data_IF_089858658968
#
_entry.id   IF_089858658968
#
_cell.length_a   1.000
_cell.length_b   1.000
_cell.length_c   1.000
_cell.angle_alpha   90.00
_cell.angle_beta   90.00
_cell.angle_gamma   90.00
#
_symmetry.space_group_name_H-M   'P 1'
#
loop_
_entity.id
_entity.type
_entity.pdbx_description
1 polymer ?
#
# COMPACT_ATOMS: atom_id res chain seq x y z
N UNK A 1 -38.19 1.62 8.44
CA UNK A 1 -39.79 2.37 7.39
C UNK A 1 -38.68 4.15 7.54
N UNK A 2 -37.58 4.64 7.19
CA UNK A 2 -37.30 5.70 7.85
C UNK A 2 -38.43 7.06 6.49
N UNK A 3 -38.61 8.23 7.66
CA UNK A 3 -39.20 9.06 6.90
C UNK A 3 -38.27 9.81 5.71
N UNK A 4 -39.79 9.98 5.12
CA UNK A 4 -38.92 10.66 3.72
C UNK A 4 -38.22 12.22 3.77
N UNK A 5 -38.62 13.00 4.87
CA UNK A 5 -38.26 14.36 5.19
C UNK A 5 -37.01 14.61 5.79
N UNK A 6 -36.15 13.35 5.74
CA UNK A 6 -34.90 13.33 6.37
C UNK A 6 -34.00 12.95 5.36
N UNK A 7 -34.22 13.05 4.17
CA UNK A 7 -33.03 12.96 3.06
C UNK A 7 -33.72 14.51 3.22
N UNK A 8 -32.31 14.99 3.43
CA UNK A 8 -32.38 16.24 3.42
C UNK A 8 -31.04 16.47 1.67
N UNK A 9 -31.87 17.24 0.93
CA UNK A 9 -31.46 17.58 -0.75
C UNK A 9 -30.60 18.23 -0.37
N UNK A 10 -29.33 18.11 -0.28
CA UNK A 10 -27.80 19.28 -0.78
C UNK A 10 -27.43 19.01 -1.99
N UNK A 11 -27.58 19.70 -3.08
CA UNK A 11 -26.82 19.70 -4.11
C UNK A 11 -25.66 20.21 -3.89
N UNK A 12 -24.68 19.26 -4.47
CA UNK A 12 -23.09 19.25 -4.82
C UNK A 12 -22.94 19.71 -6.08
N UNK A 13 -22.15 20.63 -6.40
CA UNK A 13 -22.14 21.07 -7.87
C UNK A 13 -23.53 20.89 -8.65
N UNK A 14 -24.68 21.50 -8.40
CA UNK A 14 -25.71 21.29 -9.39
C UNK A 14 -26.63 19.93 -9.59
N UNK A 15 -25.93 18.75 -9.00
CA UNK A 15 -26.83 17.12 -9.30
C UNK A 15 -26.80 17.21 -8.23
N UNK A 16 -28.05 16.39 -8.46
CA UNK A 16 -28.39 15.94 -6.90
C UNK A 16 -27.65 14.86 -5.75
N UNK A 17 -27.22 15.07 -5.02
CA UNK A 17 -26.33 14.18 -4.36
C UNK A 17 -26.89 13.93 -2.89
N UNK A 18 -27.50 12.97 -2.34
CA UNK A 18 -27.88 12.59 -1.25
C UNK A 18 -26.65 12.62 -0.24
N UNK A 19 -26.09 13.26 0.37
CA UNK A 19 -24.98 13.57 0.92
C UNK A 19 -25.35 12.83 2.53
N UNK A 20 -25.23 11.42 2.54
CA UNK A 20 -25.39 10.79 3.94
C UNK A 20 -24.16 11.37 4.97
N UNK A 21 -24.43 12.13 6.11
CA UNK A 21 -23.49 12.62 6.62
C UNK A 21 -23.62 11.83 8.20
N UNK A 22 -22.75 10.32 7.93
CA UNK A 22 -22.49 9.60 9.33
C UNK A 22 -22.27 10.60 10.13
N UNK A 23 -22.79 9.86 10.91
CA UNK A 23 -22.55 10.94 12.56
C UNK A 23 -21.43 10.24 12.65
N UNK A 24 -20.32 10.05 12.01
CA UNK A 24 -18.89 9.74 12.75
C UNK A 24 -18.32 10.87 13.36
N UNK A 25 -18.07 10.33 14.87
CA UNK A 25 -17.05 11.57 15.45
C UNK A 25 -15.39 11.67 14.41
N UNK A 26 -15.17 12.66 14.23
CA UNK A 26 -14.01 12.87 13.48
C UNK A 26 -12.69 12.31 14.44
N UNK A 27 -12.22 11.02 13.85
CA UNK A 27 -11.23 10.35 14.94
C UNK A 27 -10.40 11.47 15.12
N UNK A 28 -9.64 11.48 15.85
CA UNK A 28 -8.10 12.11 15.47
C UNK A 28 -7.02 11.24 14.60
N UNK A 29 -7.25 10.42 13.88
CA UNK A 29 -6.60 9.38 13.19
C UNK A 29 -6.62 10.71 11.78
N UNK A 30 -5.05 10.51 11.63
CA UNK A 30 -4.52 10.67 10.27
C UNK A 30 -3.51 9.59 9.52
N UNK A 31 -4.38 8.39 9.32
CA UNK A 31 -3.93 7.53 8.64
C UNK A 31 -2.79 6.47 9.52
N UNK A 32 -2.50 7.19 10.34
CA UNK A 32 -1.24 6.61 10.88
C UNK A 32 -1.24 6.18 12.61
N UNK A 33 -0.92 5.24 13.04
CA UNK A 33 -1.10 5.32 14.73
C UNK A 33 0.01 4.68 14.93
N UNK A 34 0.19 4.25 16.84
CA UNK A 34 1.10 3.48 17.26
C UNK A 34 0.08 2.47 18.11
N UNK A 35 -0.04 1.29 17.77
CA UNK A 35 -0.63 0.23 18.87
C UNK A 35 0.17 -0.21 19.97
N UNK A 36 -0.70 0.50 20.94
CA UNK A 36 -0.12 0.42 22.21
C UNK A 36 0.17 -1.78 22.83
N UNK A 37 -0.48 -2.00 21.84
CA UNK A 37 -0.02 -3.91 21.94
C UNK A 37 0.08 -4.05 20.54
N UNK A 38 0.99 -5.45 20.87
CA UNK A 38 1.54 -5.95 19.84
C UNK A 38 1.51 -7.61 20.21
N UNK A 39 0.38 -8.20 19.15
CA UNK A 39 0.39 -10.01 19.33
C UNK A 39 0.63 -10.62 18.31
N UNK A 40 1.70 -11.36 18.59
CA UNK A 40 2.54 -12.55 17.58
C UNK A 40 1.59 -13.70 17.51
N UNK A 41 1.13 -13.95 16.45
CA UNK A 41 0.28 -15.28 16.08
C UNK A 41 1.18 -16.36 15.10
N UNK A 42 0.92 -17.64 14.95
CA UNK A 42 1.79 -18.22 14.47
C UNK A 42 1.09 -18.54 12.70
N UNK A 43 0.03 -18.23 12.65
CA UNK A 43 -0.85 -18.38 11.00
C UNK A 43 -1.73 -17.03 11.01
N UNK A 44 -2.11 -17.24 9.79
CA UNK A 44 -3.14 -15.93 9.61
C UNK A 44 -4.60 -16.46 9.91
N UNK A 45 -4.65 -17.99 9.93
CA UNK A 45 -6.08 -18.22 10.42
C UNK A 45 -5.89 -17.74 12.30
N UNK A 46 -5.12 -18.06 13.13
CA UNK A 46 -5.27 -17.32 14.63
C UNK A 46 -4.85 -16.14 14.44
N UNK A 47 -4.58 -15.03 13.33
CA UNK A 47 -4.85 -13.53 13.39
C UNK A 47 -6.33 -12.92 13.10
N UNK A 48 -7.03 -14.07 12.15
CA UNK A 48 -8.30 -13.71 12.20
C UNK A 48 -9.41 -14.54 12.81
N UNK A 49 -8.96 -15.55 13.51
CA UNK A 49 -9.22 -15.96 14.96
C UNK A 49 -9.35 -14.80 15.91
N UNK A 50 -8.31 -14.16 16.30
CA UNK A 50 -7.98 -13.18 17.03
C UNK A 50 -8.37 -11.16 16.90
N UNK A 51 -8.87 -11.26 15.47
CA UNK A 51 -9.88 -10.30 14.93
C UNK A 51 -10.84 -10.37 14.89
N UNK A 52 -11.73 -10.99 15.03
CA UNK A 52 -12.92 -11.76 15.69
C UNK A 52 -13.48 -11.86 16.89
N UNK A 53 -12.57 -11.13 17.68
CA UNK A 53 -12.82 -11.27 18.94
C UNK A 53 -13.21 -9.81 19.68
N UNK A 54 -14.49 -10.25 20.46
CA UNK A 54 -15.54 -8.92 20.72
C UNK A 54 -14.30 -7.62 21.49
N UNK A 55 -13.14 -7.99 22.12
CA UNK A 55 -12.64 -7.17 22.89
C UNK A 55 -11.62 -6.66 21.83
N UNK A 56 -11.46 -6.98 20.28
CA UNK A 56 -10.24 -6.60 19.32
C UNK A 56 -10.10 -4.85 19.13
N UNK A 57 -9.57 -4.26 19.10
CA UNK A 57 -9.74 -3.08 19.29
C UNK A 57 -8.22 -2.65 18.00
N UNK A 58 -8.48 -2.65 16.64
CA UNK A 58 -7.14 -2.67 15.62
C UNK A 58 -6.50 -0.76 15.57
N UNK A 59 -6.65 -0.27 16.69
CA UNK A 59 -5.93 1.09 16.89
C UNK A 59 -5.21 0.57 18.36
N UNK A 60 -5.49 -0.10 19.13
CA UNK A 60 -4.40 -0.26 20.18
C UNK A 60 -3.78 -1.92 19.78
N UNK A 61 -4.58 -2.77 19.27
CA UNK A 61 -3.63 -4.09 18.91
C UNK A 61 -3.50 -4.20 17.88
N UNK A 62 -2.17 -4.45 16.97
CA UNK A 62 -1.25 -4.75 15.85
C UNK A 62 -1.23 -6.51 16.29
N UNK A 63 -1.92 -7.19 15.36
CA UNK A 63 -1.37 -8.50 14.93
C UNK A 63 -0.82 -8.69 13.66
N UNK A 64 0.83 -9.27 14.30
CA UNK A 64 1.42 -9.98 13.02
C UNK A 64 1.71 -11.04 13.26
N UNK A 65 1.73 -11.86 11.89
CA UNK A 65 1.53 -13.59 11.88
C UNK A 65 4.11 -13.86 11.64
N UNK A 66 4.71 -14.06 12.40
CA UNK A 66 5.36 -14.39 12.28
C UNK A 66 6.23 -15.81 13.07
N UNK A 67 6.84 -16.75 12.40
CA UNK A 67 7.70 -17.60 12.71
C UNK A 67 8.37 -17.14 14.04
N UNK A 68 8.24 -18.24 15.10
CA UNK A 68 9.30 -18.27 16.73
C UNK A 68 10.44 -18.08 16.26
N UNK A 69 10.84 -16.73 17.03
CA UNK A 69 12.62 -16.71 17.47
C UNK A 69 12.71 -15.18 17.29
N UNK A 70 12.17 -14.49 16.90
CA UNK A 70 12.31 -13.06 16.06
C UNK A 70 12.56 -12.17 17.86
N UNK A 71 12.67 -11.15 18.32
CA UNK A 71 12.79 -9.94 19.44
C UNK A 71 11.43 -9.27 19.12
N UNK A 72 10.23 -9.91 20.11
CA UNK A 72 9.04 -9.37 20.59
C UNK A 72 9.06 -7.75 20.86
N UNK A 73 8.91 -6.88 19.99
CA UNK A 73 8.07 -5.36 20.26
C UNK A 73 7.07 -5.50 20.88
N UNK A 74 7.71 -4.86 21.88
CA UNK A 74 6.11 -4.32 23.05
C UNK A 74 5.73 -3.39 22.55
N UNK A 75 4.06 -3.42 22.86
CA UNK A 75 3.77 -2.01 22.48
C UNK A 75 3.91 -0.53 23.25
N UNK A 76 3.93 0.48 22.47
CA UNK A 76 5.10 1.28 23.27
C UNK A 76 3.73 2.87 22.97
N UNK A 77 3.50 3.73 24.10
CA UNK A 77 2.99 4.68 23.69
C UNK A 77 3.38 5.92 23.12
N UNK A 78 2.99 6.86 21.95
CA UNK A 78 3.46 7.59 20.65
C UNK A 78 2.05 7.71 20.45
N UNK A 79 2.71 8.99 19.37
CA UNK A 79 1.53 9.08 18.69
C UNK A 79 2.23 9.60 17.21
N UNK A 80 1.87 9.18 15.85
CA UNK A 80 2.12 9.13 14.56
C UNK A 80 0.85 10.05 13.65
N UNK A 81 1.14 10.86 12.52
CA UNK A 81 0.85 11.32 11.78
C UNK A 81 1.14 11.72 10.57
N UNK A 82 0.24 11.51 9.57
CA UNK A 82 0.91 11.73 8.30
C UNK A 82 0.97 12.86 8.01
N UNK A 83 2.41 13.23 7.36
CA UNK A 83 2.86 14.90 7.16
C UNK A 83 2.65 14.89 5.19
N UNK A 84 2.48 13.74 4.62
CA UNK A 84 2.42 13.93 3.37
C UNK A 84 2.09 12.47 2.58
N UNK A 85 1.08 12.40 1.69
CA UNK A 85 0.80 11.51 0.66
C UNK A 85 0.70 11.39 -0.68
N UNK A 86 0.98 10.91 -1.84
CA UNK A 86 0.97 10.78 -2.91
C UNK A 86 1.10 9.14 -3.67
N UNK A 87 0.77 9.12 -4.94
CA UNK A 87 0.66 7.79 -5.43
C UNK A 87 1.96 7.21 -5.19
N UNK A 88 2.32 5.78 -4.54
CA UNK A 88 3.34 5.49 -4.11
C UNK A 88 4.11 6.29 -3.03
N UNK A 89 4.03 6.77 -2.37
CA UNK A 89 4.43 7.54 -1.19
C UNK A 89 3.77 8.38 -0.24
N UNK A 90 4.45 8.11 0.93
CA UNK A 90 3.86 8.48 2.53
C UNK A 90 4.78 8.47 2.97
N UNK A 91 4.55 9.74 3.71
CA UNK A 91 5.65 10.23 5.06
C UNK A 91 4.42 11.08 6.17
N UNK A 92 5.31 10.11 7.11
CA UNK A 92 4.63 9.90 8.55
C UNK A 92 5.37 10.37 9.59
N UNK A 93 5.30 11.63 10.95
CA UNK A 93 5.98 12.24 11.32
C UNK A 93 5.52 11.01 12.78
N UNK A 94 6.45 10.48 13.57
CA UNK A 94 6.25 10.15 14.04
C UNK A 94 6.79 10.42 15.92
N UNK A 95 6.21 10.30 17.39
CA UNK A 95 6.98 10.68 18.50
C UNK A 95 6.78 9.34 19.59
N UNK A 96 7.82 8.55 19.24
CA UNK A 96 8.10 7.34 20.47
C UNK A 96 9.07 7.01 21.41
N UNK A 97 8.49 6.80 23.11
CA UNK A 97 9.67 6.98 24.03
C UNK A 97 10.01 6.00 24.24
N UNK A 98 10.01 4.55 23.59
CA UNK A 98 10.18 2.87 23.47
C UNK A 98 10.32 2.66 21.89
N UNK A 99 11.07 1.56 21.26
CA UNK A 99 10.95 0.88 20.66
C UNK A 99 9.64 0.51 20.32
N UNK A 100 9.01 0.73 18.99
CA UNK A 100 7.76 0.37 19.16
C UNK A 100 7.09 0.15 17.18
N UNK A 101 5.97 -0.39 17.12
CA UNK A 101 5.33 -0.53 15.79
C UNK A 101 4.68 0.58 15.41
N UNK A 102 4.86 1.30 14.00
CA UNK A 102 4.22 2.58 13.30
C UNK A 102 3.51 1.69 12.19
N UNK A 103 2.16 1.83 12.77
CA UNK A 103 1.02 0.94 11.76
C UNK A 103 0.39 2.32 11.02
N UNK A 104 0.49 2.17 9.63
CA UNK A 104 -0.49 3.15 8.68
C UNK A 104 -1.35 2.29 7.84
N UNK A 105 -2.56 2.84 7.79
CA UNK A 105 -3.96 2.84 7.36
C UNK A 105 -3.37 2.98 5.27
N UNK A 106 -2.51 1.96 4.72
CA UNK A 106 -2.27 1.97 3.55
C UNK A 106 -1.95 0.47 3.33
N UNK A 107 -2.45 -0.36 2.07
CA UNK A 107 -2.36 -1.38 2.03
C UNK A 107 -1.01 -2.41 1.75
N UNK A 108 -0.53 -3.19 2.80
CA UNK A 108 0.68 -4.26 2.36
C UNK A 108 0.74 -4.90 1.05
N UNK A 109 1.93 -4.45 0.79
CA UNK A 109 2.69 -5.50 -0.24
C UNK A 109 4.34 -5.35 -0.09
N UNK A 110 4.62 -6.40 -0.82
CA UNK A 110 6.28 -6.81 -0.72
C UNK A 110 6.89 -5.84 -1.06
N UNK A 111 6.75 -5.25 -1.76
CA UNK A 111 7.56 -3.82 -2.97
C UNK A 111 7.12 -2.42 -2.12
N UNK A 112 6.86 -2.37 -1.30
CA UNK A 112 6.90 -1.19 -0.17
C UNK A 112 8.37 -0.96 0.73
N UNK A 113 8.76 -0.34 0.91
CA UNK A 113 10.51 0.20 1.09
C UNK A 113 9.74 1.06 2.53
N UNK A 114 10.18 0.99 3.44
CA UNK A 114 10.29 2.63 4.26
C UNK A 114 11.88 2.51 4.82
N UNK A 115 11.79 4.00 5.14
CA UNK A 115 12.81 4.54 5.09
C UNK A 115 13.18 5.24 6.98
N UNK A 116 13.46 5.08 7.92
CA UNK A 116 13.58 5.05 9.33
C UNK A 116 15.11 5.65 9.82
N UNK A 117 15.13 6.93 9.66
CA UNK A 117 16.49 7.40 9.98
C UNK A 117 17.17 6.96 9.03
N UNK A 118 17.05 7.04 8.18
CA UNK A 118 18.06 6.96 6.59
C UNK A 118 18.41 5.22 6.31
N UNK A 119 17.96 4.79 7.56
CA UNK A 119 18.21 3.30 7.21
C UNK A 119 16.68 2.53 6.46
N UNK A 120 17.04 1.89 5.50
CA UNK A 120 16.02 1.44 4.30
C UNK A 120 15.66 -0.44 5.24
N UNK A 121 14.12 -0.26 5.29
CA UNK A 121 13.40 -1.42 6.72
C UNK A 121 12.71 -1.98 5.65
N UNK A 122 12.42 -3.09 5.49
CA UNK A 122 11.15 -4.14 4.90
C UNK A 122 10.05 -3.52 5.65
N UNK A 123 9.02 -2.97 5.40
CA UNK A 123 7.45 -3.23 5.94
C UNK A 123 7.20 -4.29 6.65
N UNK A 124 6.01 -4.56 7.35
CA UNK A 124 5.41 -5.76 7.55
C UNK A 124 4.10 -5.72 7.30
N UNK A 125 2.98 -6.47 7.19
CA UNK A 125 1.58 -6.98 7.13
C UNK A 125 1.39 -7.04 8.98
N UNK A 126 0.31 -5.96 8.78
CA UNK A 126 -0.48 -5.17 10.15
C UNK A 126 -1.94 -6.04 10.39
N UNK A 127 -1.86 -6.82 10.41
CA UNK A 127 -3.53 -6.84 10.57
C UNK A 127 -4.12 -8.09 9.28
N UNK A 128 -2.85 -8.33 8.83
CA UNK A 128 -2.89 -9.17 7.84
C UNK A 128 -2.79 -8.27 6.06
N UNK A 129 -3.36 -7.07 6.01
CA UNK A 129 -3.63 -6.28 5.02
C UNK A 129 -2.50 -4.70 4.88
N UNK A 130 -2.75 -4.25 6.60
CA UNK A 130 -2.29 -3.04 6.60
C UNK A 130 -0.29 -2.94 6.78
N UNK A 131 -0.06 -1.85 6.08
CA UNK A 131 1.44 -1.10 6.58
C UNK A 131 1.95 -1.20 7.26
N UNK A 132 3.11 -1.62 8.27
CA UNK A 132 3.53 -1.28 9.45
C UNK A 132 4.96 -1.15 9.29
N UNK A 133 5.76 -1.05 10.30
CA UNK A 133 7.08 -0.42 9.94
C UNK A 133 7.35 -1.01 11.39
N UNK A 134 8.75 -1.81 11.97
CA UNK A 134 9.52 -1.60 13.38
C UNK A 134 9.96 -0.27 13.57
N UNK A 135 10.21 0.89 13.98
CA UNK A 135 10.76 2.09 14.55
C UNK A 135 11.43 2.20 16.00
N UNK A 136 12.79 2.64 15.57
CA UNK A 136 13.36 2.93 17.14
C UNK A 136 12.65 4.28 18.39
N UNK A 137 12.63 4.12 19.45
CA UNK A 137 12.27 5.11 20.16
C UNK A 137 12.95 6.62 19.36
N UNK A 138 12.29 7.74 19.60
CA UNK A 138 12.72 9.03 19.49
C UNK A 138 11.31 9.83 18.63
N UNK A 139 11.58 11.14 18.35
CA UNK A 139 10.87 12.16 17.29
C UNK A 139 11.65 12.00 15.71
N UNK A 140 11.15 11.64 14.71
CA UNK A 140 11.87 11.14 13.42
C UNK A 140 10.46 11.32 12.92
N UNK A 141 10.61 10.98 10.92
CA UNK A 141 9.94 11.07 10.07
C UNK A 141 10.48 9.71 9.31
N UNK A 142 8.99 8.56 9.58
CA UNK A 142 9.31 7.89 8.37
C UNK A 142 8.99 7.98 7.21
N UNK A 143 9.58 7.68 6.16
CA UNK A 143 9.01 7.40 4.56
C UNK A 143 8.87 6.42 3.96
N UNK A 144 7.74 5.69 3.58
CA UNK A 144 7.45 4.64 2.93
C UNK A 144 7.48 5.14 0.80
N UNK A 145 8.10 4.28 0.60
CA UNK A 145 7.82 4.27 -1.16
C UNK A 145 7.89 3.13 -1.43
N UNK A 146 6.49 3.04 -2.65
CA UNK A 146 6.21 1.79 -3.09
C UNK A 146 7.37 1.57 -4.56
N UNK A 147 7.66 0.56 -4.74
CA UNK A 147 8.75 -0.10 -5.42
C UNK A 147 8.22 -0.97 -6.81
N UNK A 148 7.41 -0.66 -8.04
CA UNK A 148 6.41 -1.77 -8.64
C UNK A 148 7.69 -2.65 -9.71
N UNK A 149 8.58 -3.41 -8.58
CA UNK A 149 9.67 -4.13 -9.55
C UNK A 149 8.97 -4.88 -11.01
N UNK A 150 7.26 -5.54 -10.83
CA UNK A 150 6.81 -6.71 -11.60
C UNK A 150 6.74 -5.65 -12.78
N UNK A 151 6.10 -4.20 -12.60
CA UNK A 151 5.93 -3.57 -13.39
C UNK A 151 6.93 -2.85 -14.67
N UNK A 152 7.94 -3.00 -13.65
CA UNK A 152 9.30 -2.63 -15.01
C UNK A 152 9.88 -3.80 -15.39
N UNK A 153 9.65 -4.98 -14.69
CA UNK A 153 9.91 -6.43 -15.61
C UNK A 153 9.22 -6.10 -16.45
N UNK A 154 7.96 -6.65 -16.65
CA UNK A 154 6.39 -6.52 -17.54
C UNK A 154 6.77 -5.54 -18.75
N UNK A 155 7.30 -4.08 -18.44
CA UNK A 155 7.98 -3.10 -19.22
C UNK A 155 8.94 -3.29 -20.09
N UNK A 156 10.34 -4.00 -19.35
CA UNK A 156 10.89 -4.45 -20.28
C UNK A 156 10.82 -5.61 -21.41
N UNK A 157 9.93 -6.74 -20.82
CA UNK A 157 9.65 -7.97 -21.58
C UNK A 157 8.54 -7.36 -23.10
N UNK A 158 7.75 -6.35 -22.58
CA UNK A 158 6.94 -5.71 -23.64
C UNK A 158 7.73 -5.11 -24.57
N UNK A 159 8.77 -4.24 -24.06
CA UNK A 159 9.49 -3.72 -25.30
C UNK A 159 10.14 -4.65 -25.94
N UNK A 160 10.79 -5.75 -25.37
CA UNK A 160 11.57 -6.75 -26.06
C UNK A 160 10.60 -7.34 -27.08
N UNK A 161 9.09 -7.60 -27.01
CA UNK A 161 8.61 -8.18 -27.60
C UNK A 161 8.38 -7.17 -28.83
N UNK A 162 8.01 -6.07 -28.71
CA UNK A 162 7.86 -4.97 -29.85
C UNK A 162 9.08 -4.58 -30.55
N UNK A 163 10.55 -4.99 -30.17
CA UNK A 163 11.48 -4.62 -30.91
C UNK A 163 11.77 -6.06 -32.09
N UNK A 164 11.54 -7.06 -31.65
CA UNK A 164 11.18 -8.66 -32.29
C UNK A 164 9.99 -8.64 -33.42
N UNK A 165 8.98 -8.10 -32.64
CA UNK A 165 8.24 -8.11 -33.81
C UNK A 165 8.11 -6.61 -34.91
N UNK A 166 8.82 -5.90 -34.74
CA UNK A 166 9.51 -4.39 -35.95
C UNK A 166 10.15 -5.27 -36.60
N UNK A 167 11.29 -6.21 -36.17
CA UNK A 167 12.46 -6.55 -36.55
C UNK A 167 11.81 -7.85 -37.82
N UNK A 168 10.95 -8.63 -37.24
CA UNK A 168 10.22 -9.70 -38.08
C UNK A 168 9.67 -9.03 -39.12
N UNK A 169 8.71 -8.07 -38.98
CA UNK A 169 8.08 -7.36 -39.96
C UNK A 169 9.05 -6.29 -40.84
N UNK A 170 10.13 -6.27 -40.59
CA UNK A 170 11.11 -5.51 -41.27
C UNK A 170 11.70 -6.39 -42.21
N UNK A 171 12.48 -7.65 -41.67
CA UNK A 171 12.36 -9.05 -42.54
C UNK A 171 11.78 -9.63 -43.42
N UNK A 172 10.56 -9.36 -43.10
CA UNK A 172 9.23 -9.97 -44.24
C UNK A 172 9.26 -8.96 -45.45
N UNK A 173 9.49 -7.81 -45.58
CA UNK A 173 8.84 -6.67 -46.17
C UNK A 173 10.47 -6.82 -47.30
N UNK A 174 11.72 -6.67 -46.45
CA UNK A 174 12.80 -7.22 -47.15
C UNK A 174 13.10 -8.15 -48.30
N UNK A 175 12.12 -9.39 -47.48
CA UNK A 175 12.12 -10.73 -48.93
C UNK A 175 11.47 -10.27 -49.88
N UNK A 176 10.26 -9.70 -49.42
CA UNK A 176 9.45 -9.27 -50.71
C UNK A 176 9.66 -8.30 -51.42
N UNK A 177 10.89 -8.01 -51.44
CA UNK A 177 11.12 -6.39 -52.04
C UNK A 177 12.57 -7.38 -52.99
N UNK A 178 12.45 -8.30 -53.44
CA UNK A 178 13.75 -8.82 -54.04
C UNK A 178 13.38 -9.45 -55.58
N UNK A 179 12.04 -9.45 -55.63
CA UNK A 179 11.61 -10.15 -56.71
C UNK A 179 12.06 -8.76 -58.23
N UNK A 180 12.95 -8.43 -58.43
CA UNK A 180 13.00 -7.45 -59.91
C UNK A 180 12.05 -8.58 -60.95
N UNK A 181 10.76 -7.93 -61.15
CA UNK A 181 10.21 -8.23 -62.81
C UNK A 181 11.18 -8.22 -63.47
N UNK A 182 11.41 -9.80 -63.91
CA UNK A 182 12.17 -9.75 -65.21
C UNK A 182 10.83 -8.94 -66.66
N UNK A 183 11.24 -8.12 -66.92
CA UNK A 183 10.60 -7.57 -68.10
C UNK A 183 12.25 -7.53 -69.13
N UNK A 184 11.60 -9.13 -70.15
CA UNK A 184 12.08 -8.82 -71.46
C UNK A 184 10.83 -8.82 -72.62
N UNK A 185 10.54 -7.92 -73.30
CA UNK A 185 10.52 -7.25 -74.47
C UNK A 185 11.13 -8.17 -75.35
N UNK A 186 10.03 -8.09 -76.68
CA UNK A 186 10.20 -8.33 -77.94
C UNK A 186 9.66 -9.75 -78.29
#
# INVERSE_FOLDING_TARGET
MIPWFLLARDRFEGKEASTYRLDWEPQTFNGAWIPSRITYVPSETAMYARMRAPDFDPFAEAILVRPSGEATLRGADGSAAIEGKSPGYIKVAVHVDAPALLAVSEAYHWNWVALVNEQAIQPVAVNGALLGVPIPAGAFSVEFSYRPLDLYAGGVISALTAIVMVWAVAWTMSWRGIHPSARSTV
#
